data_IF_767776740301
#
_entry.id   IF_767776740301
#
_cell.length_a   1.000
_cell.length_b   1.000
_cell.length_c   1.000
_cell.angle_alpha   90.00
_cell.angle_beta   90.00
_cell.angle_gamma   90.00
#
_symmetry.space_group_name_H-M   'P 1'
#
loop_
_entity.id
_entity.type
_entity.pdbx_description
1 polymer ?
#
# COMPACT_ATOMS: atom_id res chain seq x y z
N UNK A 1 -27.20 15.63 7.08
CA UNK A 1 -26.31 14.64 6.89
C UNK A 1 -25.02 15.23 7.17
N UNK A 2 -24.23 15.16 7.91
CA UNK A 2 -22.91 14.94 8.89
C UNK A 2 -21.96 14.48 7.97
N UNK A 3 -20.79 15.28 7.10
CA UNK A 3 -19.60 14.83 6.92
C UNK A 3 -18.57 13.81 7.56
N UNK A 4 -18.68 12.36 7.71
CA UNK A 4 -17.64 11.39 8.34
C UNK A 4 -16.29 11.97 8.16
N UNK A 5 -15.68 12.50 8.85
CA UNK A 5 -14.18 12.92 8.40
C UNK A 5 -13.46 11.69 9.30
N UNK A 6 -12.77 11.64 8.08
CA UNK A 6 -11.64 10.01 8.30
C UNK A 6 -10.61 10.58 9.04
N UNK A 7 -10.45 10.11 10.71
CA UNK A 7 -10.08 10.23 11.81
C UNK A 7 -8.44 10.37 11.18
N UNK A 8 -7.98 11.09 11.72
CA UNK A 8 -6.31 11.23 11.72
C UNK A 8 -5.22 10.26 12.81
N UNK A 9 -6.38 9.89 13.95
CA UNK A 9 -5.90 8.64 14.53
C UNK A 9 -5.66 7.38 14.29
N UNK A 10 -5.70 6.83 13.07
CA UNK A 10 -5.19 5.84 12.23
C UNK A 10 -3.98 5.67 12.19
N UNK A 11 -3.50 6.63 11.75
CA UNK A 11 -1.73 6.77 11.49
C UNK A 11 -0.82 6.81 12.91
N UNK A 12 -1.43 7.05 13.68
CA UNK A 12 -0.52 7.33 14.97
C UNK A 12 -0.53 5.96 15.60
N UNK A 13 -1.77 4.91 15.31
CA UNK A 13 -1.60 3.41 15.65
C UNK A 13 -0.94 2.93 15.06
N UNK A 14 -0.81 2.99 13.53
CA UNK A 14 0.38 2.36 12.34
C UNK A 14 1.50 2.50 12.83
N UNK A 15 2.34 4.42 13.25
CA UNK A 15 3.21 4.63 13.81
C UNK A 15 3.67 3.93 14.68
N UNK A 16 3.38 3.76 15.53
CA UNK A 16 3.42 3.16 17.20
C UNK A 16 3.52 1.86 17.08
N UNK A 17 3.14 0.96 15.65
CA UNK A 17 3.64 -0.15 15.65
C UNK A 17 4.46 -0.60 14.68
N UNK A 18 5.14 0.67 14.15
CA UNK A 18 6.38 0.41 13.05
C UNK A 18 7.28 0.71 14.15
N UNK A 19 7.38 1.38 14.65
CA UNK A 19 8.42 1.63 16.14
C UNK A 19 9.26 0.17 17.31
N UNK A 20 7.98 -0.85 17.22
CA UNK A 20 8.17 -2.01 17.76
C UNK A 20 9.21 -2.84 16.97
N UNK A 21 9.21 -2.60 15.79
CA UNK A 21 10.03 -4.02 14.89
C UNK A 21 11.68 -4.25 14.88
N UNK A 22 11.85 -3.01 16.17
CA UNK A 22 13.03 -3.66 15.94
C UNK A 22 13.98 -4.73 16.98
N UNK A 23 13.00 -4.99 17.64
CA UNK A 23 13.52 -6.47 18.42
C UNK A 23 12.87 -8.00 18.41
N UNK A 24 13.64 -8.43 17.59
CA UNK A 24 13.74 -10.05 17.71
C UNK A 24 12.31 -10.64 17.15
N UNK A 25 12.07 -10.36 16.06
CA UNK A 25 10.81 -11.27 15.03
C UNK A 25 11.43 -11.92 14.12
N UNK A 26 11.73 -12.95 14.22
CA UNK A 26 11.80 -14.14 13.05
C UNK A 26 11.00 -13.51 11.94
N UNK A 27 11.07 -13.39 11.03
CA UNK A 27 9.69 -12.92 10.05
C UNK A 27 9.09 -14.61 9.41
N UNK A 28 8.43 -14.46 10.73
CA UNK A 28 7.57 -15.90 10.01
C UNK A 28 7.55 -16.05 8.56
N UNK A 29 7.80 -16.82 7.78
CA UNK A 29 7.41 -16.85 6.24
C UNK A 29 6.39 -16.72 5.53
N UNK A 30 5.46 -15.89 5.16
CA UNK A 30 4.37 -15.76 4.56
C UNK A 30 3.36 -14.75 5.64
N UNK A 31 4.04 -14.12 6.71
CA UNK A 31 3.38 -13.71 7.90
C UNK A 31 4.02 -11.98 8.03
N UNK A 32 3.33 -11.51 7.55
CA UNK A 32 3.42 -9.94 7.26
C UNK A 32 2.20 -8.93 8.41
N UNK A 33 3.29 -7.82 8.98
CA UNK A 33 2.40 -6.86 9.24
C UNK A 33 1.12 -6.56 8.60
N UNK A 34 0.21 -5.41 9.04
CA UNK A 34 -0.63 -5.20 7.83
C UNK A 34 0.21 -3.76 7.10
N UNK A 35 0.65 -3.09 7.82
CA UNK A 35 1.37 -1.72 7.29
C UNK A 35 2.74 -2.36 6.09
N UNK A 36 2.91 -3.45 6.28
CA UNK A 36 3.97 -3.91 5.60
C UNK A 36 3.35 -4.50 4.61
N UNK A 37 2.28 -4.99 4.38
CA UNK A 37 1.55 -5.63 2.98
C UNK A 37 1.37 -4.46 1.84
N UNK A 38 0.71 -3.17 3.02
CA UNK A 38 0.79 -1.94 2.33
C UNK A 38 1.69 -1.84 1.19
N UNK A 39 2.05 -1.70 2.08
CA UNK A 39 3.85 -1.27 1.02
C UNK A 39 4.34 -2.24 0.13
N UNK A 40 3.98 -3.99 0.37
CA UNK A 40 4.04 -4.60 -0.70
C UNK A 40 2.55 -4.45 -1.89
N UNK A 41 2.21 -4.50 -1.15
CA UNK A 41 0.69 -4.15 -2.31
C UNK A 41 1.10 -2.68 -3.35
N UNK A 42 1.91 -1.64 -2.92
CA UNK A 42 2.19 -0.76 -3.37
C UNK A 42 3.29 -0.76 -4.36
N UNK A 43 4.38 -1.32 -3.96
CA UNK A 43 6.04 -2.00 -4.48
C UNK A 43 5.33 -3.08 -5.56
N UNK A 44 4.37 -3.91 -5.70
CA UNK A 44 3.70 -5.00 -6.56
C UNK A 44 3.09 -3.84 -7.88
N UNK A 45 2.69 -2.65 -7.78
CA UNK A 45 2.12 -1.73 -9.25
C UNK A 45 3.13 -1.65 -10.13
N UNK A 46 4.06 -1.77 -9.60
CA UNK A 46 5.92 -0.91 -10.35
C UNK A 46 6.19 -2.34 -11.12
N UNK A 47 6.19 -3.85 -10.91
CA UNK A 47 6.70 -5.12 -11.18
C UNK A 47 6.09 -5.43 -12.60
N UNK A 48 6.88 -6.03 -13.31
CA UNK A 48 6.64 -5.71 -14.79
C UNK A 48 6.78 -7.32 -15.18
N UNK A 49 7.71 -8.26 -14.89
CA UNK A 49 7.88 -8.91 -15.29
C UNK A 49 7.61 -10.23 -13.75
N UNK A 50 7.65 -11.17 -13.89
CA UNK A 50 7.64 -12.80 -13.33
C UNK A 50 8.90 -12.68 -12.64
N UNK A 51 10.21 -12.32 -12.68
CA UNK A 51 11.05 -12.25 -12.14
C UNK A 51 11.60 -11.13 -11.11
N UNK A 52 10.75 -10.01 -11.53
CA UNK A 52 10.66 -9.07 -10.50
C UNK A 52 9.82 -9.12 -9.15
N UNK A 53 8.39 -9.97 -9.71
CA UNK A 53 7.38 -10.34 -8.88
C UNK A 53 7.74 -11.29 -7.89
N UNK A 54 9.05 -12.62 -8.30
CA UNK A 54 9.94 -12.92 -7.71
C UNK A 54 10.94 -12.86 -6.58
N UNK A 55 11.36 -11.50 -7.08
CA UNK A 55 11.88 -10.55 -5.95
C UNK A 55 12.11 -9.92 -5.05
N UNK A 56 10.65 -9.62 -5.44
CA UNK A 56 9.54 -8.33 -4.30
C UNK A 56 9.23 -9.63 -3.35
N UNK A 57 8.89 -10.66 -3.86
CA UNK A 57 8.04 -11.60 -2.62
C UNK A 57 9.63 -12.26 -1.72
N UNK A 58 10.59 -12.41 -2.42
CA UNK A 58 11.85 -12.81 -1.30
C UNK A 58 11.67 -11.42 -0.71
N UNK A 59 11.98 -10.22 -1.12
CA UNK A 59 12.33 -8.69 0.16
C UNK A 59 11.27 -9.21 0.82
N UNK A 60 10.19 -9.14 0.81
CA UNK A 60 9.26 -9.42 1.84
C UNK A 60 8.92 -10.68 2.57
N UNK A 61 9.97 -11.52 2.66
CA UNK A 61 9.74 -13.26 2.92
C UNK A 61 8.26 -13.41 2.43
N UNK A 62 7.76 -13.95 1.17
CA UNK A 62 6.46 -14.01 1.17
C UNK A 62 6.92 -15.49 -0.29
N UNK A 63 6.46 -16.32 -0.44
CA UNK A 63 6.84 -17.58 -1.61
C UNK A 63 5.89 -16.60 -2.73
N UNK A 64 6.50 -16.49 -3.72
CA UNK A 64 5.92 -15.91 -5.11
C UNK A 64 4.30 -16.16 -5.58
N UNK A 65 4.17 -17.46 -5.09
CA UNK A 65 2.83 -18.45 -5.81
C UNK A 65 1.51 -17.20 -4.44
N UNK A 66 2.11 -17.62 -3.21
CA UNK A 66 1.38 -16.40 -2.56
C UNK A 66 0.60 -15.46 -3.32
N UNK A 67 1.75 -14.54 -3.02
CA UNK A 67 2.04 -12.90 -3.53
C UNK A 67 1.03 -13.36 -4.83
N UNK A 68 1.42 -13.88 -5.71
CA UNK A 68 0.00 -13.81 -7.11
C UNK A 68 -0.85 -14.34 -6.97
N UNK A 69 -2.04 -15.31 -5.73
CA UNK A 69 -2.64 -15.45 -5.29
C UNK A 69 -3.51 -14.31 -4.68
N UNK A 70 -3.09 -13.87 -3.46
CA UNK A 70 -3.03 -12.67 -2.97
C UNK A 70 -3.78 -11.47 -3.55
N UNK A 71 -2.62 -11.06 -4.76
CA UNK A 71 -2.73 -9.89 -5.72
C UNK A 71 -4.33 -10.08 -6.55
N UNK A 72 -4.95 -11.05 -6.50
CA UNK A 72 -6.03 -11.51 -7.37
C UNK A 72 -7.16 -11.19 -6.58
N UNK A 73 -7.16 -10.93 -4.93
CA UNK A 73 -7.95 -10.52 -4.35
C UNK A 73 -7.70 -9.39 -3.46
N UNK A 74 -6.77 -8.67 -3.60
CA UNK A 74 -6.32 -7.25 -2.70
C UNK A 74 -5.20 -6.48 -3.70
N UNK A 75 -5.80 -5.53 -3.35
CA UNK A 75 -4.67 -4.11 -4.28
C UNK A 75 -4.51 -2.89 -3.44
N UNK A 76 -3.50 -2.37 -3.30
CA UNK A 76 -3.98 -0.80 -2.23
C UNK A 76 -4.00 -0.03 -3.91
N UNK A 77 -4.83 1.13 -2.92
CA UNK A 77 -5.53 2.16 -3.88
C UNK A 77 -4.36 2.83 -4.98
N UNK A 78 -4.52 3.31 -5.55
CA UNK A 78 -3.69 4.81 -6.19
C UNK A 78 -4.06 5.90 -6.52
N UNK A 79 -3.88 7.35 -6.79
CA UNK A 79 -3.90 8.39 -7.23
C UNK A 79 -4.35 8.31 -8.99
N UNK A 80 -5.43 8.67 -9.63
CA UNK A 80 -5.54 9.12 -10.70
C UNK A 80 -4.88 10.82 -10.94
N UNK A 81 -3.68 10.81 -11.46
CA UNK A 81 -2.76 11.67 -11.47
C UNK A 81 -3.88 13.42 -12.31
N UNK A 82 -4.23 12.68 -13.47
CA UNK A 82 -5.19 13.62 -14.23
C UNK A 82 -6.23 14.07 -13.38
N UNK A 83 -6.70 13.60 -12.24
CA UNK A 83 -7.79 14.50 -11.14
C UNK A 83 -7.47 14.85 -10.54
N UNK A 84 -6.10 15.42 -10.35
CA UNK A 84 -5.50 16.38 -9.06
C UNK A 84 -5.95 17.63 -9.37
N UNK A 85 -6.37 18.07 -8.68
CA UNK A 85 -6.55 19.62 -8.26
C UNK A 85 -6.76 20.05 -6.92
N UNK A 86 -6.46 21.63 -6.75
CA UNK A 86 -6.52 22.14 -5.35
C UNK A 86 -7.79 21.87 -4.71
N UNK A 87 -7.54 21.35 -3.24
CA UNK A 87 -8.93 21.79 -2.39
C UNK A 87 -9.52 22.93 -2.31
N UNK A 88 -10.22 23.58 -2.57
CA UNK A 88 -11.01 24.76 -2.62
C UNK A 88 -11.46 24.60 -1.22
N UNK A 89 -10.79 25.65 -0.54
CA UNK A 89 -11.11 25.97 1.19
C UNK A 89 -10.51 26.98 1.89
N UNK A 90 -10.90 27.85 2.39
CA UNK A 90 -10.81 29.02 3.09
C UNK A 90 -9.49 28.73 3.81
N UNK A 91 -8.65 28.08 3.86
CA UNK A 91 -7.56 27.95 5.45
C UNK A 91 -6.25 27.42 4.64
N UNK A 92 -5.55 28.03 5.19
CA UNK A 92 -3.60 27.84 4.74
C UNK A 92 -3.25 26.63 4.38
N UNK A 93 -3.99 25.46 4.43
CA UNK A 93 -3.53 24.21 4.18
C UNK A 93 -3.94 23.31 3.55
N UNK A 94 -3.43 24.07 2.22
CA UNK A 94 -4.14 23.45 0.74
C UNK A 94 -3.81 22.44 0.79
N UNK A 95 -3.98 21.58 0.21
CA UNK A 95 -4.12 20.38 0.11
C UNK A 95 -4.53 19.83 -1.17
N UNK A 96 -4.56 18.72 -1.79
CA UNK A 96 -5.01 18.19 -2.79
C UNK A 96 -5.86 17.36 -2.97
N UNK A 97 -7.06 17.38 -3.93
CA UNK A 97 -7.99 16.47 -4.24
C UNK A 97 -7.63 15.61 -5.03
N UNK A 98 -7.73 14.06 -5.35
CA UNK A 98 -7.54 13.54 -6.16
C UNK A 98 -8.21 11.81 -5.99
N UNK A 99 -8.91 11.53 -7.59
CA UNK A 99 -9.62 10.81 -7.68
C UNK A 99 -8.65 9.17 -7.32
N UNK A 100 -9.09 8.43 -6.37
CA UNK A 100 -8.52 7.25 -6.48
C UNK A 100 -8.84 5.98 -7.45
N UNK A 101 -7.99 5.20 -7.65
CA UNK A 101 -7.97 3.90 -8.90
C UNK A 101 -7.68 3.22 -8.47
N UNK A 102 -8.07 2.13 -9.19
CA UNK A 102 -7.67 0.68 -8.64
C UNK A 102 -6.46 0.30 -9.80
N UNK A 103 -5.31 0.20 -9.67
CA UNK A 103 -4.28 -0.26 -11.18
C UNK A 103 -3.86 -1.79 -10.88
N UNK A 104 -3.49 -2.38 -11.70
CA UNK A 104 -3.52 -4.20 -11.66
C UNK A 104 -1.94 -3.83 -12.53
N UNK A 105 -1.01 -4.30 -12.02
CA UNK A 105 0.25 -4.28 -12.50
C UNK A 105 0.23 -5.37 -14.06
N UNK A 106 0.72 -4.97 -14.84
CA UNK A 106 0.99 -5.75 -16.20
C UNK A 106 2.05 -6.86 -16.15
N UNK A 107 2.13 -7.75 -15.29
CA UNK A 107 3.17 -8.67 -15.49
C UNK A 107 2.75 -9.36 -16.56
N UNK A 108 4.55 -9.95 -17.31
CA UNK A 108 4.82 -10.23 -18.56
C UNK A 108 5.46 -11.28 -17.94
N UNK A 109 5.05 -12.49 -18.71
CA UNK A 109 5.38 -14.03 -18.41
C UNK A 109 7.37 -13.79 -18.61
#
# INVERSE_FOLDING_TARGET
MQPIRPAADNTRLFESRSTESSSSQETKRNHLYAFTLSDLLDKRKSTETEKDLGKLAKDFGIEPDRLKRLGRFINSPSINSLTIRPASGKSEEEGFIATAVWVEPKISG
#
